data_IF_596770816975
#
_entry.id   IF_596770816975
#
_cell.length_a   1.000
_cell.length_b   1.000
_cell.length_c   1.000
_cell.angle_alpha   90.00
_cell.angle_beta   90.00
_cell.angle_gamma   90.00
#
_symmetry.space_group_name_H-M   'P 1'
#
loop_
_entity.id
_entity.type
_entity.pdbx_description
1 polymer ?
#
# COMPACT_ATOMS: atom_id res chain seq x y z
N UNK A 1 -11.83 1.55 16.98
CA UNK A 1 -10.59 2.20 16.90
C UNK A 1 -10.04 2.72 15.83
N UNK A 2 -9.37 3.76 15.80
CA UNK A 2 -9.64 4.84 14.85
C UNK A 2 -8.11 4.06 14.30
N UNK A 3 -7.50 3.49 13.25
CA UNK A 3 -6.05 3.30 12.38
C UNK A 3 -5.47 4.79 12.62
N UNK A 4 -4.31 5.12 13.31
CA UNK A 4 -3.35 5.93 13.14
C UNK A 4 -3.23 5.92 11.34
N UNK A 5 -3.80 7.04 10.73
CA UNK A 5 -3.02 6.94 9.36
C UNK A 5 -1.78 7.21 9.30
N UNK A 6 -0.95 8.77 10.24
CA UNK A 6 -0.34 9.31 10.41
C UNK A 6 0.93 9.34 11.13
N UNK A 7 2.21 9.28 10.25
CA UNK A 7 3.20 9.45 11.16
C UNK A 7 4.46 10.45 10.91
N UNK A 8 5.30 10.84 11.95
CA UNK A 8 6.48 11.66 11.56
C UNK A 8 7.10 10.87 11.09
N UNK A 9 8.66 11.50 10.24
CA UNK A 9 9.68 10.88 9.90
C UNK A 9 10.30 10.16 10.92
N UNK A 10 10.70 10.79 12.19
CA UNK A 10 11.30 10.55 13.13
C UNK A 10 10.37 9.09 13.60
N UNK A 11 9.36 8.85 13.81
CA UNK A 11 8.62 7.72 13.87
C UNK A 11 8.87 6.90 12.80
N UNK A 12 8.39 6.99 11.89
CA UNK A 12 9.20 5.77 10.39
C UNK A 12 10.26 6.01 10.52
N UNK A 13 11.02 6.38 10.96
CA UNK A 13 12.33 5.63 11.07
C UNK A 13 12.82 4.93 12.04
N UNK A 14 12.50 5.02 13.03
CA UNK A 14 12.47 4.52 14.55
C UNK A 14 11.78 2.90 14.45
N UNK A 15 10.68 3.21 13.47
CA UNK A 15 9.72 2.25 13.68
C UNK A 15 9.41 1.69 11.99
N UNK A 16 10.42 1.54 11.54
CA UNK A 16 10.30 1.15 9.20
C UNK A 16 9.40 -0.38 9.99
N UNK A 17 9.54 -1.37 10.14
CA UNK A 17 8.90 -2.59 10.28
C UNK A 17 7.31 -2.19 10.47
N UNK A 18 7.32 -1.54 11.63
CA UNK A 18 5.63 -1.03 12.27
C UNK A 18 4.88 -0.93 11.18
N UNK A 19 5.82 0.73 10.46
CA UNK A 19 4.85 1.23 9.33
C UNK A 19 4.62 0.39 8.20
N UNK A 20 5.74 -0.65 7.93
CA UNK A 20 5.22 -1.40 6.61
C UNK A 20 3.87 -2.50 6.87
N UNK A 21 4.19 -2.79 7.90
CA UNK A 21 3.02 -3.94 8.27
C UNK A 21 1.45 -3.15 8.74
N UNK A 22 2.02 -1.69 9.11
CA UNK A 22 0.55 -1.14 8.84
C UNK A 22 0.16 -0.88 7.82
N UNK A 23 1.01 -0.62 6.55
CA UNK A 23 0.91 -0.52 5.36
C UNK A 23 0.37 -1.59 4.67
N UNK A 24 0.69 -2.82 5.07
CA UNK A 24 0.06 -4.30 4.52
C UNK A 24 -0.98 -4.83 5.04
N UNK A 25 -1.27 -3.99 6.22
CA UNK A 25 -2.90 -4.65 6.79
C UNK A 25 -3.99 -3.65 6.42
N UNK A 26 -3.73 -2.30 7.27
CA UNK A 26 -4.44 -1.05 7.68
C UNK A 26 -4.92 -0.54 6.20
N UNK A 27 -3.79 -0.51 4.91
CA UNK A 27 -3.86 0.27 3.53
C UNK A 27 -2.68 1.68 3.79
N UNK A 28 -3.02 2.40 3.47
CA UNK A 28 -1.59 3.43 2.78
C UNK A 28 -1.49 4.28 4.04
N UNK A 29 -0.68 4.41 4.53
CA UNK A 29 0.43 5.67 5.41
C UNK A 29 0.74 6.34 5.03
N UNK A 30 0.39 7.69 5.68
CA UNK A 30 1.10 9.34 5.21
C UNK A 30 2.15 9.43 6.36
N UNK A 31 3.67 9.36 5.84
CA UNK A 31 4.61 9.74 6.71
C UNK A 31 5.13 11.21 6.28
N UNK A 32 5.23 12.33 7.71
CA UNK A 32 5.12 13.97 7.07
C UNK A 32 6.76 14.27 8.08
N UNK A 33 7.43 14.95 7.00
CA UNK A 33 8.99 15.17 7.46
C UNK A 33 9.01 16.01 9.05
N UNK A 34 9.73 16.21 9.09
CA UNK A 34 9.97 17.50 10.51
C UNK A 34 9.67 18.49 10.39
N UNK A 35 10.13 19.02 9.20
CA UNK A 35 10.20 20.78 9.05
C UNK A 35 8.66 20.70 8.24
N UNK A 36 7.80 19.69 8.19
CA UNK A 36 6.55 19.67 7.64
C UNK A 36 6.23 20.41 6.35
N UNK A 37 7.07 19.66 5.41
CA UNK A 37 7.50 20.42 3.73
C UNK A 37 7.27 19.44 3.02
N UNK A 38 7.42 18.38 4.02
CA UNK A 38 7.97 16.69 2.90
C UNK A 38 6.61 15.80 3.46
N UNK A 39 6.42 15.19 2.16
CA UNK A 39 4.99 14.25 2.98
C UNK A 39 5.89 12.70 2.18
N UNK A 40 5.76 11.40 2.38
CA UNK A 40 5.42 10.65 1.81
C UNK A 40 4.47 9.36 2.10
N UNK A 41 3.89 8.74 1.01
CA UNK A 41 2.89 7.60 1.28
C UNK A 41 3.50 6.35 0.84
N UNK A 42 3.35 5.69 2.03
CA UNK A 42 3.80 4.30 1.77
C UNK A 42 2.25 3.45 2.03
N UNK A 43 2.68 2.19 0.54
CA UNK A 43 1.45 1.59 0.24
C UNK A 43 2.03 0.38 -0.58
N UNK A 44 1.06 -0.74 0.25
CA UNK A 44 1.31 -2.02 -0.27
C UNK A 44 0.28 -2.52 -1.29
N UNK A 45 0.84 -2.51 -2.41
CA UNK A 45 0.38 -3.23 -3.33
C UNK A 45 0.55 -4.51 -3.46
N UNK A 46 -0.25 -5.59 -3.46
CA UNK A 46 -0.11 -6.90 -3.81
C UNK A 46 -0.55 -6.64 -5.60
N UNK A 47 0.20 -7.94 -6.12
CA UNK A 47 -0.47 -8.22 -7.91
C UNK A 47 -1.83 -8.78 -7.47
N UNK A 48 -2.69 -8.28 -7.50
CA UNK A 48 -3.85 -9.20 -7.89
C UNK A 48 -3.23 -10.04 -9.61
N UNK A 49 -3.60 -11.72 -8.67
CA UNK A 49 -3.02 -12.75 -9.98
C UNK A 49 -3.57 -11.61 -10.94
N UNK A 50 -4.05 -10.55 -11.77
CA UNK A 50 -4.28 -11.34 -13.53
C UNK A 50 -4.56 -11.95 -13.84
N UNK A 51 -5.93 -12.30 -14.34
CA UNK A 51 -5.94 -14.01 -15.22
C UNK A 51 -5.14 -13.98 -16.24
N UNK A 52 -4.08 -14.54 -16.29
CA UNK A 52 -2.92 -14.79 -17.80
C UNK A 52 -4.17 -14.55 -18.82
N UNK A 53 -3.46 -13.75 -19.62
CA UNK A 53 -4.07 -13.11 -20.90
C UNK A 53 -4.31 -14.59 -22.14
N UNK A 54 -3.48 -15.71 -21.33
CA UNK A 54 -3.89 -17.07 -21.61
C UNK A 54 -5.18 -17.70 -21.05
N UNK A 55 -5.83 -17.66 -20.22
CA UNK A 55 -6.69 -17.59 -19.41
C UNK A 55 -7.91 -17.04 -20.07
N UNK A 56 -8.03 -15.96 -20.38
CA UNK A 56 -8.91 -15.06 -21.12
C UNK A 56 -9.15 -15.20 -22.23
N UNK A 57 -8.12 -15.83 -23.30
CA UNK A 57 -8.05 -16.55 -24.93
C UNK A 57 -8.82 -17.84 -24.16
N UNK A 58 -8.22 -18.84 -23.21
CA UNK A 58 -8.81 -20.44 -22.97
C UNK A 58 -10.15 -20.48 -22.85
N UNK A 59 -10.65 -19.68 -22.04
CA UNK A 59 -12.19 -19.40 -21.51
C UNK A 59 -12.94 -18.89 -22.44
N UNK A 60 -12.44 -18.48 -23.78
CA UNK A 60 -13.30 -18.19 -24.81
C UNK A 60 -14.44 -16.41 -24.22
N UNK A 61 -13.45 -15.53 -24.51
CA UNK A 61 -14.16 -14.36 -24.06
C UNK A 61 -15.76 -13.95 -24.07
N UNK A 62 -16.44 -13.04 -23.23
CA UNK A 62 -18.28 -13.56 -23.48
C UNK A 62 -18.12 -13.26 -24.84
N UNK A 63 -18.77 -14.62 -25.29
CA UNK A 63 -19.91 -14.23 -26.55
C UNK A 63 -20.93 -12.77 -26.12
N UNK A 64 -21.36 -12.15 -27.47
CA UNK A 64 -21.49 -10.99 -27.49
C UNK A 64 -22.88 -10.92 -26.76
#
# INVERSE_FOLDING_TARGET
>A
MVSRMEWTLEEAEADVRQLLETARRGGPQTVRDTDGKGVFTVTYSKPTSQPSVTAYLLEGGPEE
#
